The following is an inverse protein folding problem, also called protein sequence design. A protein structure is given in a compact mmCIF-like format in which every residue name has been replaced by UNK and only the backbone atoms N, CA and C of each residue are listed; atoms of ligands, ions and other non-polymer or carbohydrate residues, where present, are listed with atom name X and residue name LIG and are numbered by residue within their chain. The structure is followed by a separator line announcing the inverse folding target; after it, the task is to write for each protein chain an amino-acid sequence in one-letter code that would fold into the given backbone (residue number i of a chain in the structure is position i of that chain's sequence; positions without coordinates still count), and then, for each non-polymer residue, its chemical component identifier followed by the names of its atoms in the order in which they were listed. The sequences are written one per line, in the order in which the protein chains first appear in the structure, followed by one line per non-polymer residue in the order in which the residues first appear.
data_IF_223984504272
#
_entry.id   IF_223984504272
#
_cell.length_a   1.000
_cell.length_b   1.000
_cell.length_c   1.000
_cell.angle_alpha   90.00
_cell.angle_beta   90.00
_cell.angle_gamma   90.00
#
_symmetry.space_group_name_H-M   'P 1'
#
loop_
_entity.id
_entity.type
_entity.pdbx_description
1 polymer ?
#
# COMPACT_ATOMS: atom_id res chain seq x y z
N UNK A 1 -3.43 -9.43 -54.79
CA UNK A 1 -2.69 -8.48 -54.06
C UNK A 1 -3.02 -8.19 -52.73
N UNK A 2 -2.14 -8.33 -52.01
CA UNK A 2 -2.47 -8.14 -50.47
C UNK A 2 -2.88 -6.43 -50.26
N UNK A 3 -3.31 -6.17 -49.16
CA UNK A 3 -3.57 -5.00 -49.56
C UNK A 3 -2.33 -4.22 -48.36
N UNK A 4 -1.55 -3.18 -48.74
CA UNK A 4 -0.81 -2.61 -47.72
C UNK A 4 -1.08 -2.00 -46.53
N UNK A 5 -2.42 -2.13 -45.98
CA UNK A 5 -3.18 -1.95 -44.40
C UNK A 5 -2.80 -3.49 -43.68
N UNK A 6 -3.41 -4.35 -44.57
CA UNK A 6 -3.03 -6.01 -44.10
C UNK A 6 -1.44 -5.91 -43.81
N UNK A 7 -0.50 -5.47 -44.67
CA UNK A 7 0.73 -5.77 -44.25
C UNK A 7 1.14 -5.12 -42.94
N UNK A 8 0.29 -3.67 -42.63
CA UNK A 8 0.73 -2.88 -41.71
C UNK A 8 0.11 -3.73 -40.51
N UNK A 9 -0.89 -3.82 -39.73
CA UNK A 9 -1.79 -4.54 -39.42
C UNK A 9 -1.00 -5.65 -38.71
N UNK A 10 -0.48 -6.41 -39.77
CA UNK A 10 0.19 -7.84 -39.88
C UNK A 10 1.54 -7.42 -39.18
N UNK A 11 2.33 -6.76 -39.18
CA UNK A 11 3.77 -6.03 -38.74
C UNK A 11 3.60 -5.75 -37.21
N UNK A 12 2.22 -4.76 -37.31
CA UNK A 12 2.65 -4.03 -35.52
C UNK A 12 1.84 -5.43 -34.71
N UNK A 13 0.73 -6.29 -34.93
CA UNK A 13 0.52 -7.58 -34.41
C UNK A 13 1.93 -8.14 -34.07
N UNK A 14 2.80 -8.74 -34.78
CA UNK A 14 3.80 -9.35 -34.63
C UNK A 14 4.76 -8.46 -33.84
N UNK A 15 4.84 -6.87 -34.10
CA UNK A 15 5.59 -6.47 -32.65
C UNK A 15 5.38 -6.57 -31.68
N UNK A 16 3.97 -6.57 -31.44
CA UNK A 16 3.02 -6.41 -30.09
C UNK A 16 3.63 -8.06 -29.53
N UNK A 17 3.86 -9.23 -30.28
CA UNK A 17 3.81 -10.40 -29.85
C UNK A 17 5.16 -10.41 -29.18
N UNK A 18 6.19 -9.96 -30.45
CA UNK A 18 7.91 -10.40 -30.18
C UNK A 18 7.72 -9.58 -28.40
N UNK A 19 7.64 -8.16 -28.58
CA UNK A 19 7.52 -7.43 -27.10
C UNK A 19 7.06 -8.58 -25.65
N UNK A 20 6.17 -9.29 -26.24
CA UNK A 20 5.51 -9.34 -25.16
C UNK A 20 6.12 -11.23 -24.90
N UNK A 21 6.41 -11.71 -25.84
CA UNK A 21 7.83 -12.89 -25.75
C UNK A 21 9.02 -12.57 -24.97
N UNK A 22 9.60 -11.28 -25.57
CA UNK A 22 10.41 -10.87 -24.67
C UNK A 22 10.73 -10.66 -22.59
N UNK A 23 9.31 -9.95 -22.86
CA UNK A 23 8.98 -9.32 -21.64
C UNK A 23 8.67 -11.22 -20.91
N UNK A 24 8.17 -12.26 -21.25
CA UNK A 24 8.19 -13.51 -21.29
C UNK A 24 9.70 -14.13 -20.79
N UNK A 25 10.34 -14.23 -21.84
CA UNK A 25 11.85 -14.84 -21.94
C UNK A 25 12.25 -13.85 -20.19
N UNK A 26 12.46 -13.00 -20.17
CA UNK A 26 13.19 -12.72 -18.55
C UNK A 26 12.45 -12.58 -17.30
N UNK A 27 11.42 -13.03 -17.68
CA UNK A 27 10.71 -13.09 -16.05
C UNK A 27 10.26 -12.06 -16.13
N UNK A 28 10.03 -10.63 -16.67
CA UNK A 28 9.48 -9.75 -16.07
C UNK A 28 7.77 -10.02 -15.98
N UNK A 29 7.44 -10.33 -14.72
CA UNK A 29 6.19 -10.64 -14.19
C UNK A 29 5.56 -9.31 -14.50
N UNK A 30 5.06 -8.59 -14.95
CA UNK A 30 3.92 -7.75 -15.30
C UNK A 30 3.28 -7.81 -13.73
N UNK A 31 3.52 -6.68 -13.07
CA UNK A 31 2.82 -7.15 -11.49
C UNK A 31 1.08 -6.46 -11.89
N UNK A 32 0.55 -7.00 -11.51
CA UNK A 32 -1.06 -7.35 -11.67
C UNK A 32 -1.12 -5.83 -11.08
N UNK A 33 -2.32 -5.15 -11.67
CA UNK A 33 -2.92 -4.03 -10.77
C UNK A 33 -2.95 -3.92 -9.19
N UNK A 34 -3.00 -5.28 -8.54
CA UNK A 34 -3.75 -5.39 -7.59
C UNK A 34 -2.36 -5.36 -6.90
N UNK A 35 -0.87 -5.92 -7.38
CA UNK A 35 0.35 -5.98 -7.05
C UNK A 35 0.95 -4.35 -6.28
N UNK A 36 0.75 -4.07 -7.75
CA UNK A 36 1.63 -2.62 -8.00
C UNK A 36 0.83 -1.97 -6.74
N UNK A 37 -0.52 -1.84 -6.28
CA UNK A 37 -1.35 -0.86 -5.79
C UNK A 37 -0.81 -1.61 -4.29
N UNK A 38 -0.76 -3.15 -3.74
CA UNK A 38 -0.19 -3.41 -2.51
C UNK A 38 1.19 -3.58 -2.43
N UNK A 39 2.10 -2.63 -3.15
CA UNK A 39 3.40 -2.35 -2.84
C UNK A 39 3.69 -0.88 -2.82
N UNK A 40 3.15 -0.10 -3.23
CA UNK A 40 2.91 1.21 -2.89
C UNK A 40 2.31 1.68 -1.87
N UNK A 41 1.26 1.03 -1.34
CA UNK A 41 0.90 1.13 -0.02
C UNK A 41 1.72 1.63 1.22
N UNK A 42 2.96 0.57 1.40
CA UNK A 42 4.11 0.52 2.43
C UNK A 42 4.84 1.32 2.80
N UNK A 43 5.31 2.02 1.55
CA UNK A 43 5.77 3.25 1.46
C UNK A 43 5.44 4.64 1.35
N UNK A 44 4.12 4.31 1.31
CA UNK A 44 3.72 6.18 2.05
C UNK A 44 2.54 5.43 3.35
N UNK A 45 2.68 4.26 4.13
CA UNK A 45 2.44 4.12 5.07
C UNK A 45 2.78 4.71 6.13
N UNK A 46 2.28 5.60 7.23
CA UNK A 46 2.63 6.73 8.54
C UNK A 46 1.90 6.30 9.52
N UNK A 47 2.89 5.70 10.73
CA UNK A 47 2.34 5.04 11.82
C UNK A 47 3.00 6.00 12.80
N UNK A 48 2.44 6.85 13.79
CA UNK A 48 2.99 7.52 14.83
C UNK A 48 2.23 7.04 15.86
N UNK A 49 3.19 6.45 17.17
CA UNK A 49 2.63 5.90 18.50
C UNK A 49 2.70 7.48 19.50
N UNK A 50 1.70 7.78 20.21
CA UNK A 50 1.66 8.90 21.12
C UNK A 50 1.20 8.23 22.41
N UNK A 51 2.17 8.26 23.30
CA UNK A 51 2.30 7.86 24.71
C UNK A 51 2.65 9.07 26.24
N UNK A 52 1.30 9.36 26.39
CA UNK A 52 1.14 10.66 27.08
C UNK A 52 1.52 12.08 26.08
N UNK A 53 2.38 12.67 26.43
CA UNK A 53 2.73 14.01 25.43
C UNK A 53 3.81 13.83 24.53
N UNK A 54 4.30 12.62 24.18
CA UNK A 54 5.15 12.34 23.17
C UNK A 54 4.68 11.63 21.70
N UNK A 55 4.99 12.04 21.00
CA UNK A 55 5.09 11.60 19.65
C UNK A 55 6.19 10.95 19.34
N UNK A 56 5.95 9.25 18.54
CA UNK A 56 7.42 9.16 18.00
C UNK A 56 6.44 7.93 16.46
N UNK A 57 7.14 8.56 15.69
CA UNK A 57 6.94 7.86 14.55
C UNK A 57 7.74 6.39 14.45
N UNK A 58 6.67 5.10 14.21
CA UNK A 58 7.74 3.95 14.11
C UNK A 58 7.64 3.51 11.94
N UNK A 59 9.31 3.44 11.77
CA UNK A 59 9.86 3.39 10.74
C UNK A 59 8.85 1.75 10.17
N UNK A 60 9.10 0.40 10.90
CA UNK A 60 8.35 -0.39 10.68
C UNK A 60 6.87 -0.24 10.79
N UNK A 61 6.09 -0.48 9.67
CA UNK A 61 5.08 -0.37 9.51
C UNK A 61 4.21 -1.89 9.82
N UNK A 62 4.80 -2.98 9.80
CA UNK A 62 4.34 -4.41 10.16
C UNK A 62 3.92 -4.53 12.00
N UNK A 63 4.85 -3.88 12.85
CA UNK A 63 5.19 -4.02 14.18
C UNK A 63 4.12 -3.44 14.85
N UNK A 64 3.57 -1.24 13.74
CA UNK A 64 2.82 -1.02 14.39
C UNK A 64 1.76 -1.16 13.93
N UNK A 65 1.22 -2.09 12.82
CA UNK A 65 0.26 -2.81 12.01
C UNK A 65 0.08 -3.65 13.29
N UNK A 66 0.37 -4.53 13.81
CA UNK A 66 0.16 -5.25 15.20
C UNK A 66 -0.33 -4.61 16.01
N UNK A 67 0.34 -3.96 16.82
CA UNK A 67 -0.02 -3.13 17.97
C UNK A 67 -1.02 -2.05 17.78
N UNK A 68 -1.11 -0.97 16.75
CA UNK A 68 -2.64 -0.61 16.76
C UNK A 68 -3.98 -1.73 16.23
N UNK A 69 -3.59 -3.00 15.40
CA UNK A 69 -4.84 -4.24 16.41
C UNK A 69 -5.09 -4.46 17.53
N UNK A 70 -4.08 -4.73 18.29
CA UNK A 70 -4.39 -5.28 19.46
C UNK A 70 -5.20 -3.93 20.26
N UNK A 71 -5.42 -2.83 19.55
CA UNK A 71 -6.28 -1.78 20.61
C UNK A 71 -7.80 -1.87 20.47
N UNK A 72 -8.66 -1.59 21.13
CA UNK A 72 -10.29 -2.05 21.34
C UNK A 72 -10.74 -1.51 19.85
N UNK A 73 -10.42 -0.05 19.63
CA UNK A 73 -11.08 0.72 18.78
C UNK A 73 -10.46 1.68 17.80
N UNK A 74 -10.61 1.73 16.60
CA UNK A 74 -9.88 2.42 15.95
C UNK A 74 -10.97 3.93 14.99
N UNK A 75 -10.65 5.04 15.43
CA UNK A 75 -11.99 5.46 14.54
C UNK A 75 -10.97 7.17 13.98
N UNK A 76 -11.81 7.76 12.97
CA UNK A 76 -11.30 8.88 12.17
C UNK A 76 -11.23 10.11 13.56
N UNK A 77 -10.42 10.59 13.73
CA UNK A 77 -9.92 11.50 14.41
C UNK A 77 -9.24 12.82 13.54
N UNK A 78 -9.53 13.78 14.06
CA UNK A 78 -8.57 15.11 13.85
C UNK A 78 -7.25 15.05 13.98
N UNK A 79 -5.86 15.07 13.28
CA UNK A 79 -4.77 15.11 13.46
C UNK A 79 -4.21 15.89 14.55
N UNK A 80 -3.65 15.80 15.38
CA UNK A 80 -2.67 16.76 16.47
C UNK A 80 -1.74 17.22 15.19
N UNK A 81 -1.45 18.12 15.28
CA UNK A 81 -0.90 19.17 14.73
C UNK A 81 -1.05 18.76 12.73
N UNK A 82 0.40 19.37 12.25
CA UNK A 82 0.03 19.04 10.83
C UNK A 82 0.81 17.87 10.28
N UNK A 83 0.30 16.87 10.98
CA UNK A 83 0.96 15.35 10.85
C UNK A 83 -0.78 14.82 9.54
N UNK A 84 -0.10 14.39 8.39
CA UNK A 84 -0.76 13.32 7.84
C UNK A 84 -1.47 12.20 8.13
N UNK A 85 -2.27 12.09 9.46
CA UNK A 85 -2.67 11.21 10.12
C UNK A 85 -4.32 11.09 9.95
N UNK A 86 -5.09 10.32 9.72
CA UNK A 86 -6.11 10.57 10.25
C UNK A 86 -7.43 9.12 11.38
N UNK A 87 -6.97 8.16 11.38
CA UNK A 87 -6.90 7.76 11.91
C UNK A 87 -6.24 7.26 13.68
N UNK A 88 -7.27 7.08 14.50
CA UNK A 88 -6.34 6.75 16.21
C UNK A 88 -7.07 5.76 16.44
N UNK A 89 -5.89 4.76 17.04
CA UNK A 89 -6.74 3.41 17.57
C UNK A 89 -5.70 3.57 18.57
N UNK A 90 -6.74 3.17 19.55
CA UNK A 90 -6.60 3.18 20.97
C UNK A 90 -7.40 2.23 22.35
N UNK A 91 -7.36 2.46 23.28
CA UNK A 91 -8.00 1.42 24.63
C UNK A 91 -8.30 2.22 25.50
N UNK A 92 -8.99 2.33 26.02
CA UNK A 92 -9.34 2.93 27.19
C UNK A 92 -8.06 3.14 28.42
N UNK A 93 -7.78 2.02 28.60
CA UNK A 93 -6.66 1.17 29.23
C UNK A 93 -5.25 1.20 29.09
N UNK A 94 -5.20 1.39 27.83
CA UNK A 94 -3.54 1.42 27.37
C UNK A 94 -3.11 3.27 27.18
N UNK A 95 -1.90 3.06 27.90
CA UNK A 95 -1.03 4.19 28.12
C UNK A 95 -1.04 4.57 26.46
N UNK A 96 -0.45 3.95 25.43
CA UNK A 96 -0.36 4.23 23.92
C UNK A 96 -1.69 4.14 22.72
N UNK A 97 -1.27 5.28 22.34
CA UNK A 97 -2.34 5.62 21.11
C UNK A 97 -1.72 5.57 19.86
N UNK A 98 -2.24 4.70 19.04
CA UNK A 98 -1.68 5.10 17.33
C UNK A 98 -2.51 5.23 16.09
N UNK A 99 -1.79 6.81 15.79
CA UNK A 99 -1.97 7.26 14.81
C UNK A 99 -1.86 7.09 13.71
N UNK A 100 -2.77 6.50 12.36
CA UNK A 100 -2.26 5.78 11.76
C UNK A 100 -2.90 6.97 10.36
N UNK A 101 -2.16 7.20 8.93
CA UNK A 101 -2.76 7.40 7.73
C UNK A 101 -3.23 6.68 7.06
N UNK A 102 -4.64 7.41 6.02
CA UNK A 102 -5.39 6.41 5.50
C UNK A 102 -4.57 5.02 4.90
N UNK A 103 -3.57 4.85 4.42
CA UNK A 103 -2.87 4.09 3.82
C UNK A 103 -2.00 3.00 5.17
N UNK A 104 -1.81 3.50 6.04
CA UNK A 104 -1.17 2.33 7.20
C UNK A 104 -2.53 2.35 7.37
N UNK A 105 -3.46 2.92 7.87
CA UNK A 105 -5.24 2.26 7.99
C UNK A 105 -5.78 0.59 7.61
N UNK A 106 -5.33 1.20 5.86
CA UNK A 106 -6.15 0.00 5.10
C UNK A 106 -4.93 -0.88 4.61
N UNK A 107 -3.47 -0.59 5.07
CA UNK A 107 -2.89 -1.82 5.17
C UNK A 107 -2.93 -2.76 6.21
N UNK A 108 -3.17 -2.30 7.62
CA UNK A 108 -3.43 -3.04 8.44
C UNK A 108 -4.59 -3.91 8.38
N UNK A 109 -5.59 -3.58 8.19
CA UNK A 109 -6.83 -4.12 7.61
C UNK A 109 -6.74 -4.88 7.00
N UNK A 110 -5.69 -5.12 5.84
CA UNK A 110 -5.65 -6.25 4.68
C UNK A 110 -4.70 -7.24 4.90
N UNK A 111 -3.76 -7.41 6.35
CA UNK A 111 -2.78 -8.20 6.95
C UNK A 111 -4.05 -9.42 7.03
N UNK A 112 -3.24 -10.91 6.62
CA UNK A 112 -4.03 -11.73 6.69
C UNK A 112 -3.52 -12.12 8.28
N UNK A 113 -2.27 -11.81 8.53
CA UNK A 113 -1.60 -12.74 10.14
C UNK A 113 -1.68 -11.91 11.40
N UNK A 114 -1.28 -12.23 12.58
CA UNK A 114 -1.81 -11.72 13.73
C UNK A 114 -0.39 -11.83 14.55
#
# INVERSE_FOLDING_TARGET
MVSDRVLAIINVSLALIVILLFLNLFHIGIPSLGKAIFTEIPSNAVCIVNVGDEFTQWGDIDECCLESRKQLSCSRADPPFDLEVSYICSTENSPARYWLNNNAFNYCQQQPYW
#
